data_IF_964637599127
#
_entry.id   IF_964637599127
#
_cell.length_a   1.000
_cell.length_b   1.000
_cell.length_c   1.000
_cell.angle_alpha   90.00
_cell.angle_beta   90.00
_cell.angle_gamma   90.00
#
_symmetry.space_group_name_H-M   'P 1'
#
loop_
_entity.id
_entity.type
_entity.pdbx_description
1 polymer ?
#
# COMPACT_ATOMS: atom_id res chain seq x y z
N UNK A 1 3.61 -5.26 13.82
CA UNK A 1 2.91 -3.80 13.15
C UNK A 1 3.58 -3.10 11.84
N UNK A 2 4.68 -2.43 12.26
CA UNK A 2 5.94 -2.09 11.38
C UNK A 2 5.73 -2.53 9.60
N UNK A 3 6.08 -4.04 9.68
CA UNK A 3 6.26 -4.24 7.97
C UNK A 3 4.75 -4.09 7.16
N UNK A 4 3.70 -4.40 8.31
CA UNK A 4 2.50 -4.19 7.74
C UNK A 4 2.08 -2.74 7.12
N UNK A 5 2.35 -1.82 8.02
CA UNK A 5 2.17 -0.58 7.52
C UNK A 5 2.59 -0.49 6.44
N UNK A 6 4.29 -0.35 6.09
CA UNK A 6 5.01 -0.75 5.27
C UNK A 6 4.81 -1.33 3.93
N UNK A 7 3.88 -2.24 3.61
CA UNK A 7 3.30 -3.34 2.79
C UNK A 7 1.99 -2.45 2.33
N UNK A 8 1.57 -2.08 3.17
CA UNK A 8 0.67 -1.13 2.87
C UNK A 8 0.42 0.17 2.16
N UNK A 9 1.71 0.59 2.52
CA UNK A 9 2.13 1.60 1.54
C UNK A 9 2.44 1.49 0.40
N UNK A 10 3.48 0.63 -0.35
CA UNK A 10 3.98 -0.28 -1.01
C UNK A 10 2.58 -0.17 -1.97
N UNK A 11 1.57 -1.23 -1.59
CA UNK A 11 0.35 -1.64 -2.13
C UNK A 11 -0.46 -0.30 -2.82
N UNK A 12 -0.42 0.92 -1.74
CA UNK A 12 -1.14 2.07 -1.99
C UNK A 12 -0.29 2.73 -3.51
N UNK A 13 0.73 2.32 -3.32
CA UNK A 13 1.79 3.16 -4.21
C UNK A 13 1.54 2.41 -5.80
N UNK A 14 1.59 1.30 -5.40
CA UNK A 14 1.77 0.26 -6.56
C UNK A 14 0.19 0.24 -7.81
N UNK A 15 -0.85 0.39 -6.83
CA UNK A 15 -2.14 0.38 -7.26
C UNK A 15 -2.06 2.29 -7.88
N UNK A 16 -1.80 3.34 -7.09
CA UNK A 16 -1.57 4.43 -8.00
C UNK A 16 -0.54 5.01 -9.15
N UNK A 17 0.59 3.99 -8.96
CA UNK A 17 1.46 4.27 -10.17
C UNK A 17 0.94 3.58 -11.40
N UNK A 18 0.09 2.44 -11.32
CA UNK A 18 -0.32 1.36 -11.90
C UNK A 18 -1.83 2.24 -12.72
N UNK A 19 -2.27 3.05 -12.23
CA UNK A 19 -3.00 3.84 -12.73
C UNK A 19 -2.92 5.46 -13.67
N UNK A 20 -1.37 5.43 -13.52
CA UNK A 20 -0.16 6.72 -13.93
C UNK A 20 -0.34 8.04 -12.87
N UNK A 21 -1.42 7.97 -11.97
CA UNK A 21 -1.44 9.04 -11.01
C UNK A 21 -0.40 9.14 -10.00
N UNK A 22 0.37 11.12 -9.94
CA UNK A 22 0.68 11.28 -9.01
C UNK A 22 0.52 11.33 -7.63
N UNK A 23 1.12 11.58 -6.58
CA UNK A 23 0.72 11.52 -5.17
C UNK A 23 -0.50 12.98 -4.81
N UNK A 24 -0.44 13.89 -5.57
CA UNK A 24 -1.64 14.96 -5.48
C UNK A 24 -2.86 13.99 -5.66
N UNK A 25 -2.59 13.67 -7.14
CA UNK A 25 -3.73 13.34 -8.27
C UNK A 25 -4.34 12.02 -7.45
N UNK A 26 -4.11 11.22 -6.14
CA UNK A 26 -5.16 10.22 -5.59
C UNK A 26 -4.92 11.09 -4.15
N UNK A 27 -4.43 12.12 -3.53
CA UNK A 27 -4.62 12.57 -2.44
C UNK A 27 -6.16 13.62 -2.87
N UNK A 28 -5.82 14.38 -3.98
CA UNK A 28 -7.48 14.70 -4.97
C UNK A 28 -8.70 13.86 -4.71
N UNK A 29 -8.59 12.88 -5.47
CA UNK A 29 -9.26 11.94 -5.32
C UNK A 29 -10.41 11.59 -3.92
N UNK A 30 -8.99 11.39 -3.07
CA UNK A 30 -9.32 10.88 -2.27
C UNK A 30 -9.67 11.30 -0.83
N UNK A 31 -9.71 13.10 -1.03
CA UNK A 31 -10.08 13.83 -0.28
C UNK A 31 -8.89 13.99 0.94
N UNK A 32 -7.59 13.99 0.73
CA UNK A 32 -6.39 13.58 1.54
C UNK A 32 -5.58 14.53 1.11
N UNK A 33 -4.93 15.46 2.74
CA UNK A 33 -3.37 15.68 1.97
C UNK A 33 -2.30 14.90 0.90
N UNK A 34 -1.63 15.74 -0.17
CA UNK A 34 -0.39 15.11 -0.93
C UNK A 34 0.54 14.62 0.40
N UNK A 35 1.05 15.66 1.35
CA UNK A 35 1.88 15.38 2.02
C UNK A 35 1.52 13.70 3.15
N UNK A 36 0.35 13.53 2.93
CA UNK A 36 -0.22 12.53 3.88
C UNK A 36 -0.06 11.25 2.84
N UNK A 37 -0.49 11.44 1.91
CA UNK A 37 -0.57 10.05 1.08
C UNK A 37 0.67 9.94 0.90
N UNK A 38 2.10 10.79 1.07
CA UNK A 38 3.35 10.21 0.72
C UNK A 38 3.88 9.83 2.46
N UNK A 39 3.03 10.39 3.71
CA UNK A 39 3.77 9.70 4.64
C UNK A 39 3.06 8.21 4.76
N UNK A 40 1.76 7.89 4.24
CA UNK A 40 1.20 6.26 3.80
C UNK A 40 2.15 5.49 3.15
N UNK A 41 2.80 6.24 1.82
CA UNK A 41 3.12 5.05 0.74
C UNK A 41 4.60 5.03 1.61
N UNK A 42 5.02 5.55 2.29
CA UNK A 42 6.47 5.26 3.16
C UNK A 42 6.36 4.63 4.18
N UNK A 43 4.91 4.41 4.77
CA UNK A 43 4.83 3.82 5.86
C UNK A 43 5.12 4.36 7.19
N UNK A 44 5.02 5.47 7.28
CA UNK A 44 5.47 6.36 8.04
C UNK A 44 4.57 6.58 9.12
N UNK A 45 2.96 6.86 8.69
CA UNK A 45 1.92 6.85 10.06
C UNK A 45 1.32 5.24 9.63
N UNK A 46 -0.19 5.65 10.37
CA UNK A 46 -0.85 4.55 10.57
C UNK A 46 -2.40 4.90 9.63
N UNK A 47 -2.71 4.65 8.42
CA UNK A 47 -3.56 5.63 8.16
C UNK A 47 -5.36 5.21 9.12
N UNK A 48 -5.98 5.57 9.73
CA UNK A 48 -7.41 5.33 9.85
C UNK A 48 -8.15 3.97 9.41
N UNK A 49 -9.37 3.25 9.40
CA UNK A 49 -10.12 2.46 8.60
C UNK A 49 -10.73 3.33 7.68
N UNK A 50 -11.04 4.93 8.38
CA UNK A 50 -11.66 5.79 7.16
C UNK A 50 -10.57 5.78 6.44
N UNK A 51 -9.90 6.30 6.32
CA UNK A 51 -8.72 6.69 5.15
C UNK A 51 -8.05 5.96 4.47
N UNK A 52 -8.02 4.42 5.14
CA UNK A 52 -7.55 3.54 4.05
C UNK A 52 -9.29 3.11 3.36
N UNK A 53 -10.29 3.28 3.52
CA UNK A 53 -11.36 3.28 2.40
C UNK A 53 -11.70 4.06 1.69
N UNK A 54 -11.45 5.58 2.36
CA UNK A 54 -10.98 6.88 0.98
C UNK A 54 -10.03 6.39 -0.01
N UNK A 55 -8.98 6.01 0.55
CA UNK A 55 -8.02 5.50 -0.89
C UNK A 55 -8.74 4.53 -1.47
N UNK A 56 -8.98 3.45 -0.99
CA UNK A 56 -9.66 2.00 -1.76
C UNK A 56 -10.91 2.70 -2.70
N UNK A 57 -11.29 3.21 -2.28
CA UNK A 57 -12.90 3.90 -3.23
C UNK A 57 -12.03 4.60 -4.15
N UNK A 58 -11.17 5.83 -4.07
CA UNK A 58 -9.94 6.63 -5.01
C UNK A 58 -9.59 5.45 -5.84
N UNK A 59 -9.07 4.38 -6.19
CA UNK A 59 -8.37 3.49 -6.24
C UNK A 59 -8.85 2.73 -6.70
N UNK A 60 -10.24 2.80 -7.13
CA UNK A 60 -11.36 1.76 -7.79
C UNK A 60 -11.73 0.50 -7.56
N UNK A 61 -11.04 0.33 -6.04
CA UNK A 61 -11.15 -1.06 -5.47
C UNK A 61 -11.87 -1.16 -3.92
N UNK A 62 -12.70 -2.02 -3.95
CA UNK A 62 -13.15 -1.96 -2.23
C UNK A 62 -11.95 -2.25 -1.32
N UNK A 63 -12.50 -1.88 0.19
CA UNK A 63 -11.39 -2.31 1.31
C UNK A 63 -10.54 -4.08 1.12
N UNK A 64 -11.78 -4.92 0.89
CA UNK A 64 -11.39 -6.30 1.17
C UNK A 64 -10.40 -6.36 0.24
N UNK A 65 -10.41 -5.86 -1.00
CA UNK A 65 -9.30 -6.44 -2.26
C UNK A 65 -8.43 -5.18 -2.26
N UNK A 66 -8.14 -4.00 -1.40
CA UNK A 66 -6.57 -3.89 -1.46
C UNK A 66 -6.21 -4.10 -0.01
N UNK A 67 -6.92 -5.04 1.01
CA UNK A 67 -6.31 -5.63 2.41
C UNK A 67 -5.26 -6.79 1.70
N UNK A 68 -6.20 -7.79 0.71
CA UNK A 68 -5.79 -8.95 0.24
C UNK A 68 -4.45 -8.78 -0.57
N UNK A 69 -4.25 -7.63 -1.46
CA UNK A 69 -3.01 -6.73 -2.34
C UNK A 69 -1.70 -7.10 -1.40
N UNK A 70 -2.03 -6.19 -0.36
CA UNK A 70 -1.32 -6.11 0.99
C UNK A 70 -0.75 -7.39 1.61
N UNK A 71 -1.71 -8.34 2.01
CA UNK A 71 -1.25 -9.60 2.22
C UNK A 71 -0.72 -10.36 0.76
N UNK A 72 -1.07 -10.21 0.55
CA UNK A 72 0.36 -10.81 -0.96
C UNK A 72 1.38 -10.48 -1.04
N UNK A 73 1.91 -9.14 -0.79
CA UNK A 73 2.99 -8.32 -1.19
C UNK A 73 4.00 -9.42 0.19
N UNK A 74 3.74 -9.43 1.59
CA UNK A 74 3.82 -10.09 2.90
C UNK A 74 4.30 -11.13 2.18
N UNK A 75 3.56 -12.08 1.55
CA UNK A 75 3.66 -13.71 1.48
C UNK A 75 4.83 -13.53 0.30
N UNK A 76 4.50 -12.87 -0.25
CA UNK A 76 5.29 -13.01 -2.26
C UNK A 76 6.90 -12.35 -1.45
N UNK A 77 7.11 -11.58 -0.30
CA UNK A 77 8.27 -11.23 0.22
C UNK A 77 9.06 -12.71 1.32
N UNK A 78 8.29 -13.01 2.08
CA UNK A 78 8.34 -14.03 2.68
C UNK A 78 8.91 -14.93 2.01
N UNK A 79 8.45 -15.61 0.83
CA UNK A 79 8.32 -16.69 -0.13
C UNK A 79 10.25 -16.63 -0.52
N UNK A 80 10.10 -15.18 -1.40
CA UNK A 80 11.53 -14.98 -1.66
C UNK A 80 12.76 -15.07 -0.43
N UNK A 81 12.22 -14.08 0.46
CA UNK A 81 13.53 -14.52 1.70
C UNK A 81 14.01 -16.08 1.99
N UNK A 82 12.64 -17.28 1.87
CA UNK A 82 13.55 -18.34 2.10
C UNK A 82 13.65 -19.29 0.92
N UNK A 83 13.31 -18.85 0.04
CA UNK A 83 13.84 -19.21 -1.51
C UNK A 83 15.74 -19.01 -1.27
N UNK A 84 15.89 -17.51 -1.09
CA UNK A 84 17.17 -17.06 -1.01
C UNK A 84 18.10 -17.59 -0.04
N UNK A 85 17.58 -18.22 1.31
CA UNK A 85 18.43 -18.63 2.49
C UNK A 85 18.88 -20.29 1.88
N UNK A 86 17.78 -20.82 1.04
CA UNK A 86 17.81 -22.33 0.44
C UNK A 86 19.36 -22.10 -0.91
N UNK A 87 19.53 -21.08 -1.17
CA UNK A 87 20.50 -21.32 -1.87
C UNK A 87 22.14 -20.85 -2.09
N UNK A 88 22.04 -20.20 -0.24
CA UNK A 88 23.49 -20.14 0.37
C UNK A 88 23.84 -21.36 1.46
N UNK A 89 22.51 -22.21 1.18
CA UNK A 89 23.18 -23.79 1.92
C UNK A 89 23.78 -24.39 1.03
#
# INVERSE_FOLDING_TARGET
>A
MKAFVEDFGVTIRQLREGKGWSQEELAERSDLNRSYVGEIERGRVIPSIVTAQKLATALGINMVGLLMRCEQLEQSRLARRINLAAIAC
#
